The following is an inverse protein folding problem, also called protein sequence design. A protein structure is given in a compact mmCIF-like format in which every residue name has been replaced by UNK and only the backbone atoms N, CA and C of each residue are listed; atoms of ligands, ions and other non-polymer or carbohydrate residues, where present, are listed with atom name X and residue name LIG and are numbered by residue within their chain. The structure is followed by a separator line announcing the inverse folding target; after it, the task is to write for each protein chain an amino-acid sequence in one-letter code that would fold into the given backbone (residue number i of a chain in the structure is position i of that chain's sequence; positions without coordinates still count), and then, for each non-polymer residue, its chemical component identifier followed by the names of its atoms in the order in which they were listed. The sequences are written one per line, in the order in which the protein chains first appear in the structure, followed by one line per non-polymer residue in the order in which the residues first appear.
data_IF_333750044368
#
_entry.id   IF_333750044368
#
_cell.length_a   1.000
_cell.length_b   1.000
_cell.length_c   1.000
_cell.angle_alpha   90.00
_cell.angle_beta   90.00
_cell.angle_gamma   90.00
#
_symmetry.space_group_name_H-M   'P 1'
#
loop_
_entity.id
_entity.type
_entity.pdbx_description
1 polymer ?
#
# COMPACT_ATOMS: atom_id res chain seq x y z
N UNK A 1 12.45 -24.65 -43.56
CA UNK A 1 11.66 -23.30 -43.24
C UNK A 1 10.46 -23.57 -43.43
N UNK A 2 9.58 -24.06 -42.03
CA UNK A 2 8.27 -24.01 -41.47
C UNK A 2 7.68 -22.98 -41.69
N UNK A 3 7.08 -22.23 -42.40
CA UNK A 3 6.06 -21.26 -42.38
C UNK A 3 4.65 -21.34 -41.62
N UNK A 4 4.35 -21.12 -40.58
CA UNK A 4 3.36 -21.56 -39.71
C UNK A 4 2.04 -20.53 -40.70
N UNK A 5 0.97 -21.88 -40.44
CA UNK A 5 0.19 -21.40 -41.28
C UNK A 5 -0.34 -20.08 -40.46
N UNK A 6 -1.07 -19.07 -41.12
CA UNK A 6 -1.90 -17.90 -40.35
C UNK A 6 -2.91 -18.12 -39.25
N UNK A 7 -3.45 -19.32 -39.42
CA UNK A 7 -4.70 -19.51 -38.37
C UNK A 7 -3.83 -20.05 -37.15
N UNK A 8 -2.52 -20.14 -36.78
CA UNK A 8 -1.59 -20.58 -36.04
C UNK A 8 -0.36 -19.37 -35.38
N UNK A 9 -0.65 -18.50 -36.18
CA UNK A 9 0.09 -17.21 -36.18
C UNK A 9 -1.26 -16.30 -35.22
N UNK A 10 -2.09 -16.20 -35.57
CA UNK A 10 -3.37 -15.64 -34.91
C UNK A 10 -4.22 -16.17 -33.41
N UNK A 11 -3.56 -17.86 -33.21
CA UNK A 11 -3.84 -18.40 -31.64
C UNK A 11 -3.10 -18.10 -31.11
N UNK A 12 -1.77 -17.65 -31.57
CA UNK A 12 -0.42 -17.24 -30.42
C UNK A 12 -0.98 -15.46 -30.63
N UNK A 13 -1.29 -14.92 -31.11
CA UNK A 13 -1.59 -13.62 -30.95
C UNK A 13 -2.56 -13.49 -29.73
N UNK A 14 -3.87 -13.98 -30.44
CA UNK A 14 -4.89 -13.97 -29.50
C UNK A 14 -4.38 -14.11 -28.22
N UNK A 15 -3.99 -15.49 -27.85
CA UNK A 15 -3.25 -15.99 -26.48
C UNK A 15 -2.75 -14.68 -26.12
N UNK A 16 -1.50 -14.42 -26.23
CA UNK A 16 -0.76 -13.14 -26.00
C UNK A 16 -1.06 -12.27 -25.07
N UNK A 17 -2.03 -11.55 -26.20
CA UNK A 17 -3.23 -10.55 -26.10
C UNK A 17 -4.15 -10.92 -24.95
N UNK A 18 -4.79 -11.67 -24.36
CA UNK A 18 -5.11 -12.59 -23.58
C UNK A 18 -4.50 -12.30 -22.04
N UNK A 19 -3.49 -12.13 -22.23
CA UNK A 19 -2.77 -12.39 -20.60
C UNK A 19 -2.09 -11.42 -20.46
N UNK A 20 -2.43 -9.60 -21.30
CA UNK A 20 -2.19 -8.26 -20.60
C UNK A 20 -2.37 -7.99 -19.65
N UNK A 21 -4.08 -7.97 -19.44
CA UNK A 21 -4.66 -7.49 -18.54
C UNK A 21 -4.09 -8.10 -16.79
N UNK A 22 -3.52 -9.39 -16.63
CA UNK A 22 -3.06 -9.70 -15.59
C UNK A 22 -2.13 -9.30 -14.81
N UNK A 23 -0.91 -8.11 -15.76
CA UNK A 23 0.31 -7.88 -16.27
C UNK A 23 -0.42 -6.26 -15.33
N UNK A 24 -1.28 -5.89 -15.46
CA UNK A 24 -2.05 -4.18 -15.74
C UNK A 24 -2.80 -5.05 -13.99
N UNK A 25 -2.91 -5.38 -13.33
CA UNK A 25 -3.61 -5.50 -11.84
C UNK A 25 -2.36 -5.99 -11.42
N UNK A 26 -1.15 -6.87 -11.75
CA UNK A 26 -0.28 -7.37 -10.41
C UNK A 26 0.82 -5.58 -10.51
N UNK A 27 0.62 -4.79 -11.31
CA UNK A 27 1.12 -3.65 -10.95
C UNK A 27 0.01 -2.44 -9.88
N UNK A 28 -1.13 -2.36 -10.54
CA UNK A 28 -1.66 -1.68 -9.31
C UNK A 28 -2.05 -2.11 -7.99
N UNK A 29 -1.72 -3.69 -7.89
CA UNK A 29 -1.46 -4.25 -6.37
C UNK A 29 -0.10 -3.79 -6.04
N UNK A 30 0.73 -3.48 -6.59
CA UNK A 30 2.37 -3.36 -6.22
C UNK A 30 2.55 -2.40 -6.09
N UNK A 31 1.76 -1.27 -6.27
CA UNK A 31 1.33 0.58 -6.00
C UNK A 31 0.90 0.25 -4.97
N UNK A 32 -0.72 0.22 -4.14
CA UNK A 32 -1.24 -0.14 -3.13
C UNK A 32 -0.31 -0.78 -2.12
N UNK A 33 0.41 -1.61 -2.44
CA UNK A 33 1.25 -2.18 -1.16
C UNK A 33 2.33 -0.87 -0.96
N UNK A 34 2.96 -0.36 -1.97
CA UNK A 34 3.44 0.62 -1.52
C UNK A 34 2.80 1.57 -0.75
N UNK A 35 1.63 2.11 -1.56
CA UNK A 35 1.49 3.32 -0.59
C UNK A 35 0.75 3.22 1.20
N UNK A 36 0.13 2.01 0.76
CA UNK A 36 -0.32 1.50 2.35
C UNK A 36 1.09 1.26 3.02
N UNK A 37 2.61 0.78 2.68
CA UNK A 37 3.72 0.88 3.43
C UNK A 37 3.93 2.20 4.42
N UNK A 38 3.66 3.33 3.12
CA UNK A 38 3.85 4.80 3.28
C UNK A 38 3.29 5.51 4.07
N UNK A 39 2.12 5.36 4.22
CA UNK A 39 1.12 5.81 5.19
C UNK A 39 1.58 5.02 6.24
N UNK A 40 1.77 3.56 6.89
CA UNK A 40 2.33 3.37 7.92
C UNK A 40 3.79 3.35 8.59
N UNK A 41 4.46 4.23 7.89
CA UNK A 41 5.89 4.41 8.31
C UNK A 41 5.50 6.07 8.63
N UNK A 42 4.93 6.89 7.92
CA UNK A 42 4.70 8.61 8.25
C UNK A 42 3.61 8.31 9.39
N UNK A 43 2.94 7.29 9.57
CA UNK A 43 2.08 7.50 10.56
C UNK A 43 2.85 6.89 11.86
N UNK A 44 3.47 6.17 12.03
CA UNK A 44 4.82 6.24 12.96
C UNK A 44 5.45 6.84 13.15
N UNK A 45 6.12 7.89 12.07
CA UNK A 45 7.06 8.90 12.75
C UNK A 45 6.11 10.04 13.28
N UNK A 46 4.90 10.05 12.53
CA UNK A 46 3.99 11.44 12.75
C UNK A 46 3.72 11.49 14.64
N UNK A 47 3.40 10.07 14.64
CA UNK A 47 2.59 9.69 15.98
C UNK A 47 3.90 9.66 17.13
N UNK A 48 4.90 9.86 16.90
CA UNK A 48 6.70 9.54 17.93
C UNK A 48 6.40 11.31 18.15
N UNK A 49 6.51 12.04 16.56
CA UNK A 49 6.57 13.45 16.97
C UNK A 49 5.60 14.62 17.98
N UNK A 50 4.41 13.72 17.61
CA UNK A 50 3.07 14.28 18.45
C UNK A 50 3.30 13.66 19.84
N UNK A 51 3.75 12.39 20.27
CA UNK A 51 3.83 11.96 21.43
C UNK A 51 4.77 13.19 22.20
N UNK A 52 6.22 13.84 21.46
CA UNK A 52 6.99 14.01 21.77
C UNK A 52 7.03 15.68 22.17
N UNK A 53 5.88 16.09 21.61
CA UNK A 53 5.47 17.42 21.30
C UNK A 53 4.36 17.77 22.48
N UNK A 54 3.56 16.45 22.80
CA UNK A 54 2.52 16.22 23.95
C UNK A 54 3.26 16.51 25.03
N UNK A 55 4.22 15.63 25.44
CA UNK A 55 5.19 15.46 26.88
C UNK A 55 5.85 17.01 26.75
N UNK A 56 6.28 17.74 25.89
CA UNK A 56 6.96 18.89 26.12
C UNK A 56 5.99 19.99 26.32
N UNK A 57 4.79 19.92 26.03
CA UNK A 57 3.68 20.82 25.76
C UNK A 57 3.24 20.71 27.37
N UNK A 58 3.42 19.59 28.14
CA UNK A 58 2.99 18.98 29.62
C UNK A 58 1.10 19.27 29.45
N UNK A 59 1.05 19.03 28.11
CA UNK A 59 -0.66 19.25 27.70
C UNK A 59 -1.26 17.85 28.89
N UNK A 60 -1.04 16.92 29.06
CA UNK A 60 -1.54 15.46 29.91
C UNK A 60 -0.72 14.91 30.29
N UNK A 61 -0.80 13.60 30.98
CA UNK A 61 0.10 12.78 31.53
C UNK A 61 0.60 11.90 30.58
N UNK A 62 1.64 11.43 30.75
CA UNK A 62 2.43 10.78 29.86
C UNK A 62 1.89 9.06 29.47
N UNK A 63 0.42 8.68 30.40
CA UNK A 63 -0.25 7.87 30.23
C UNK A 63 -0.86 7.99 28.58
N UNK A 64 -1.66 9.04 29.03
CA UNK A 64 -2.57 9.41 27.99
C UNK A 64 -1.78 10.29 27.03
N UNK A 65 -0.76 10.55 26.77
CA UNK A 65 0.31 10.90 25.42
C UNK A 65 0.89 9.59 24.65
N UNK A 66 0.89 8.11 25.78
CA UNK A 66 1.30 7.02 25.28
C UNK A 66 -0.11 6.64 24.66
N UNK A 67 -1.27 6.53 24.67
CA UNK A 67 -2.52 6.52 24.60
C UNK A 67 -3.06 6.70 22.93
N UNK A 68 -2.61 8.10 22.84
CA UNK A 68 -2.94 8.80 21.88
C UNK A 68 -1.97 8.21 20.45
N UNK A 69 -0.79 8.28 21.30
CA UNK A 69 0.30 7.58 20.39
C UNK A 69 -0.46 5.99 19.83
N UNK A 70 -0.63 5.29 20.24
CA UNK A 70 -1.12 3.94 20.44
C UNK A 70 -2.45 3.97 19.04
N UNK A 71 -3.43 4.42 19.50
CA UNK A 71 -4.46 5.61 18.33
C UNK A 71 -3.98 6.17 17.21
N UNK A 72 -3.18 6.46 17.41
CA UNK A 72 -2.86 7.17 15.89
C UNK A 72 -2.27 5.84 14.95
N UNK A 73 -1.48 5.41 15.94
CA UNK A 73 -0.81 3.82 14.89
C UNK A 73 -1.70 3.55 14.71
N UNK A 74 -3.09 3.22 15.36
CA UNK A 74 -4.51 1.88 15.05
C UNK A 74 -5.19 2.31 13.82
N UNK A 75 -5.12 4.40 13.39
CA UNK A 75 -5.66 4.43 12.64
C UNK A 75 -5.11 4.49 10.84
N UNK A 76 -3.37 4.89 11.36
CA UNK A 76 -2.57 4.24 10.09
C UNK A 76 -1.92 3.06 9.85
N UNK A 77 -2.60 1.85 10.64
CA UNK A 77 -2.68 0.59 10.48
C UNK A 77 -4.00 0.23 9.38
N UNK A 78 -5.16 1.32 10.01
CA UNK A 78 -6.72 0.78 9.44
C UNK A 78 -6.34 1.36 8.16
N UNK A 79 -6.21 3.02 7.69
CA UNK A 79 -5.95 3.19 6.88
C UNK A 79 -5.10 2.32 5.50
N UNK A 80 -3.86 1.85 6.29
CA UNK A 80 -3.10 1.38 5.41
C UNK A 80 -3.29 -0.33 5.36
N UNK A 81 -4.98 -0.56 5.43
CA UNK A 81 -5.45 -1.68 5.27
C UNK A 81 -6.39 -1.20 4.16
N UNK A 82 -7.41 -0.25 4.17
CA UNK A 82 -7.75 0.42 3.19
C UNK A 82 -7.30 0.80 1.79
N UNK A 83 -6.62 1.15 1.97
CA UNK A 83 -5.58 1.08 0.23
C UNK A 83 -5.47 -0.50 -0.29
N UNK A 84 -5.12 -1.12 0.58
CA UNK A 84 -4.52 -2.56 0.03
C UNK A 84 -5.92 -3.30 -0.31
N UNK A 85 -6.97 -2.86 0.10
CA UNK A 85 -8.07 -3.95 -0.42
C UNK A 85 -9.43 -2.94 -0.18
#
# INVERSE_FOLDING_TARGET
MVKPKPLFSALLAAMFLASLPDLSWATEQAQQRRAARDVKQDTRQGARDTKQACRAANEKSNAACRQDKRQTKQSGRQTGRDIKY
#
